data_IF_975927644951
#
_entry.id   IF_975927644951
#
_cell.length_a   1.000
_cell.length_b   1.000
_cell.length_c   1.000
_cell.angle_alpha   90.00
_cell.angle_beta   90.00
_cell.angle_gamma   90.00
#
_symmetry.space_group_name_H-M   'P 1'
#
loop_
_entity.id
_entity.type
_entity.pdbx_description
1 polymer ?
#
# COMPACT_ATOMS: atom_id res chain seq x y z
N UNK A 1 19.43 12.02 24.30
CA UNK A 1 18.03 12.69 23.96
C UNK A 1 17.07 12.10 24.43
N UNK A 2 16.12 12.64 24.95
CA UNK A 2 14.88 11.60 25.29
C UNK A 2 14.23 11.35 24.04
N UNK A 3 13.60 10.19 24.15
CA UNK A 3 13.22 9.71 23.06
C UNK A 3 11.69 10.31 23.43
N UNK A 4 11.20 10.66 22.17
CA UNK A 4 9.62 11.21 21.61
C UNK A 4 8.98 10.22 22.91
N UNK A 5 7.80 10.25 23.65
CA UNK A 5 6.73 9.60 24.76
C UNK A 5 6.11 8.72 23.98
N UNK A 6 5.95 9.66 22.48
CA UNK A 6 4.75 8.99 21.55
C UNK A 6 5.49 7.79 20.42
N UNK A 7 6.64 8.35 20.56
CA UNK A 7 7.52 7.33 19.42
C UNK A 7 8.57 5.83 20.50
N UNK A 8 7.90 5.91 21.21
CA UNK A 8 8.49 4.57 22.29
C UNK A 8 7.45 3.58 21.66
N UNK A 9 7.94 2.21 21.22
CA UNK A 9 7.11 1.04 20.97
C UNK A 9 6.42 0.42 22.22
N UNK A 10 6.95 0.83 23.27
CA UNK A 10 6.27 -0.17 24.67
C UNK A 10 4.55 0.15 24.49
N UNK A 11 3.98 -0.23 24.95
CA UNK A 11 2.65 -0.34 25.58
C UNK A 11 2.30 -1.35 26.57
N UNK A 12 2.78 -1.49 27.40
CA UNK A 12 2.30 -1.78 28.52
C UNK A 12 1.17 -0.90 29.64
N UNK A 13 0.49 -1.38 30.24
CA UNK A 13 -0.57 -0.47 31.25
C UNK A 13 0.01 0.52 31.39
N UNK A 14 1.73 0.45 32.37
CA UNK A 14 1.79 2.30 32.67
C UNK A 14 2.22 2.94 31.40
N UNK A 15 2.79 2.76 30.38
CA UNK A 15 2.82 3.16 29.41
C UNK A 15 1.56 3.59 28.62
N UNK A 16 0.57 2.68 28.51
CA UNK A 16 -0.51 3.35 28.01
C UNK A 16 -1.22 4.64 29.27
N UNK A 17 -1.18 4.46 30.21
CA UNK A 17 -1.52 5.41 30.72
C UNK A 17 -0.96 6.83 30.96
N UNK A 18 0.14 6.89 31.01
CA UNK A 18 1.01 7.89 30.88
C UNK A 18 0.50 8.69 29.39
N UNK A 19 0.96 7.90 28.15
CA UNK A 19 0.44 7.97 27.07
C UNK A 19 -0.96 8.68 26.40
N UNK A 20 -2.29 8.14 27.93
CA UNK A 20 -3.30 8.86 27.58
C UNK A 20 -3.39 10.36 28.25
N UNK A 21 -2.95 9.71 29.62
CA UNK A 21 -2.15 11.30 30.38
C UNK A 21 -2.13 12.43 29.58
N UNK A 22 -0.91 12.28 28.95
CA UNK A 22 -0.67 13.93 28.06
C UNK A 22 -1.06 13.94 26.94
N UNK A 23 -1.86 12.86 26.25
CA UNK A 23 -2.91 13.17 25.13
C UNK A 23 -4.33 13.76 25.51
N UNK A 24 -4.48 13.78 26.99
CA UNK A 24 -5.30 14.48 27.32
C UNK A 24 -5.10 16.23 27.27
N UNK A 25 -3.70 16.20 27.40
CA UNK A 25 -2.93 17.65 27.88
C UNK A 25 -2.56 18.23 26.17
N UNK A 26 -2.34 17.47 25.09
CA UNK A 26 -1.85 18.01 23.85
C UNK A 26 -3.33 17.78 22.91
N UNK A 27 -4.75 18.24 23.38
CA UNK A 27 -5.67 18.77 22.56
C UNK A 27 -5.90 18.98 21.31
N UNK A 28 -4.67 19.95 21.16
CA UNK A 28 -4.70 20.25 19.66
C UNK A 28 -3.90 19.59 18.80
N UNK A 29 -3.36 18.72 19.03
CA UNK A 29 -2.15 18.10 18.59
C UNK A 29 -2.42 16.37 18.65
N UNK A 30 -3.64 16.23 19.13
CA UNK A 30 -4.43 15.07 20.19
C UNK A 30 -4.23 13.83 18.73
N UNK A 31 -4.67 14.66 17.37
CA UNK A 31 -4.98 13.46 15.73
C UNK A 31 -3.17 12.90 15.35
N UNK A 32 -2.22 14.23 15.61
CA UNK A 32 -1.23 13.88 14.91
C UNK A 32 -0.21 12.65 16.30
N UNK A 33 -0.35 13.02 17.65
CA UNK A 33 0.18 12.18 18.56
C UNK A 33 -0.75 10.55 18.33
N UNK A 34 -1.91 10.48 18.33
CA UNK A 34 -3.02 8.92 18.38
C UNK A 34 -2.52 8.76 16.88
N UNK A 35 -1.58 9.44 15.43
CA UNK A 35 -1.49 8.45 14.41
C UNK A 35 0.63 8.00 14.95
N UNK A 36 1.11 8.95 15.69
CA UNK A 36 2.48 8.69 15.85
C UNK A 36 2.69 7.83 16.48
N UNK A 37 1.63 7.33 17.40
CA UNK A 37 1.78 6.01 18.51
C UNK A 37 1.47 4.67 17.81
N UNK A 38 0.35 5.02 16.96
CA UNK A 38 -0.09 3.96 16.34
C UNK A 38 1.16 3.42 15.58
N UNK A 39 1.52 4.23 14.59
CA UNK A 39 2.70 3.71 14.05
C UNK A 39 3.63 2.99 15.00
N UNK A 40 4.13 3.48 15.90
CA UNK A 40 5.38 2.91 16.83
C UNK A 40 4.91 1.91 17.51
N UNK A 41 3.69 1.54 17.74
CA UNK A 41 3.40 0.21 18.13
C UNK A 41 2.81 -0.88 16.98
N UNK A 42 2.68 -0.53 15.82
CA UNK A 42 1.75 -1.38 15.24
C UNK A 42 2.63 -2.64 14.79
N UNK A 43 3.86 -2.99 15.08
CA UNK A 43 4.24 -4.23 14.44
C UNK A 43 4.51 -5.58 15.72
N UNK A 44 4.41 -4.52 17.13
CA UNK A 44 4.09 -5.58 18.49
C UNK A 44 2.74 -5.72 18.74
N UNK A 45 1.80 -4.82 18.58
CA UNK A 45 0.74 -4.62 19.26
C UNK A 45 -0.40 -4.37 18.15
N UNK A 46 -0.68 -4.91 17.02
CA UNK A 46 -1.46 -4.36 15.75
C UNK A 46 -3.03 -3.96 15.77
N UNK A 47 -3.36 -4.54 17.11
CA UNK A 47 -5.00 -4.21 17.38
C UNK A 47 -4.49 -3.11 18.38
N UNK A 48 -3.99 -2.84 18.98
CA UNK A 48 -3.96 -1.93 19.60
C UNK A 48 -3.70 -0.23 18.70
N UNK A 49 -2.69 -0.72 17.75
CA UNK A 49 -2.79 0.14 16.71
C UNK A 49 -3.93 0.40 15.99
N UNK A 50 -4.53 -0.52 15.37
CA UNK A 50 -5.66 -0.29 14.83
C UNK A 50 -6.50 0.95 15.50
N UNK A 51 -7.05 0.29 16.98
CA UNK A 51 -7.95 1.19 17.84
C UNK A 51 -7.72 2.55 17.89
N UNK A 52 -6.11 2.73 17.78
CA UNK A 52 -5.14 4.34 17.85
C UNK A 52 -5.76 4.77 16.70
N UNK A 53 -5.61 4.21 15.61
CA UNK A 53 -6.13 4.71 14.19
C UNK A 53 -7.59 4.83 13.79
N UNK A 54 -8.65 4.02 14.67
CA UNK A 54 -9.97 4.05 14.71
C UNK A 54 -10.17 5.52 15.33
N UNK A 55 -9.94 6.23 16.24
CA UNK A 55 -9.73 6.98 17.26
C UNK A 55 -9.07 8.16 16.53
N UNK A 56 -8.01 8.00 15.41
CA UNK A 56 -7.78 9.63 14.88
C UNK A 56 -8.50 9.88 14.06
N UNK A 57 -9.04 8.98 12.87
CA UNK A 57 -10.47 8.73 11.98
C UNK A 57 -11.48 9.40 12.80
N UNK A 58 -12.08 8.76 13.79
CA UNK A 58 -12.93 9.88 14.56
C UNK A 58 -12.83 11.03 14.82
N UNK A 59 -11.61 11.59 15.52
CA UNK A 59 -11.46 13.07 15.28
C UNK A 59 -11.57 13.75 14.03
N UNK A 60 -10.97 13.22 13.38
CA UNK A 60 -10.45 14.12 11.75
C UNK A 60 -11.47 14.88 11.45
N UNK A 61 -10.79 16.21 10.57
CA UNK A 61 -12.15 17.04 10.19
C UNK A 61 -12.22 16.65 8.40
N UNK A 62 -10.65 15.88 8.25
CA UNK A 62 -10.31 16.11 6.53
C UNK A 62 -9.86 14.75 6.19
N UNK A 63 -9.88 14.45 4.83
CA UNK A 63 -9.75 13.31 4.38
C UNK A 63 -8.28 13.50 4.45
N UNK A 64 -7.37 14.38 4.48
CA UNK A 64 -5.70 14.39 4.20
C UNK A 64 -5.57 13.62 5.87
N UNK A 65 -6.23 13.37 6.79
CA UNK A 65 -5.98 12.98 8.28
C UNK A 65 -6.55 11.38 8.42
N UNK A 66 -7.47 11.24 7.48
CA UNK A 66 -8.52 10.23 7.35
C UNK A 66 -8.05 8.91 6.33
N UNK A 67 -7.24 9.06 5.38
CA UNK A 67 -6.65 8.59 4.56
C UNK A 67 -5.73 7.88 4.62
N UNK A 68 -4.64 8.58 4.75
CA UNK A 68 -3.23 8.25 5.39
C UNK A 68 -3.43 7.05 6.65
N UNK A 69 -4.48 7.39 7.68
CA UNK A 69 -4.82 6.34 8.90
C UNK A 69 -5.26 4.84 8.00
N UNK A 70 -6.09 5.04 7.82
CA UNK A 70 -7.27 3.87 6.81
C UNK A 70 -5.84 3.04 6.15
N UNK A 71 -4.75 4.15 5.22
CA UNK A 71 -3.72 3.22 4.21
C UNK A 71 -2.83 2.36 5.49
N UNK A 72 -2.80 3.10 6.59
CA UNK A 72 -2.22 2.27 7.67
C UNK A 72 -2.22 1.39 8.47
N UNK A 73 -4.12 1.53 8.96
CA UNK A 73 -4.60 -0.01 8.61
C UNK A 73 -4.82 -1.10 7.89
N UNK A 74 -4.98 -0.77 6.90
CA UNK A 74 -4.24 -2.07 6.07
C UNK A 74 -3.36 -2.41 5.73
N UNK A 75 -2.34 -1.53 5.56
CA UNK A 75 -0.85 -2.36 5.91
C UNK A 75 -0.75 -3.37 7.49
N UNK A 76 -1.46 -3.24 8.34
CA UNK A 76 -1.37 -3.63 9.74
C UNK A 76 -1.87 -5.25 9.59
N UNK A 77 -3.35 -5.40 8.41
CA UNK A 77 -4.06 -5.74 8.36
C UNK A 77 -3.40 -6.86 7.33
N UNK A 78 -2.71 -6.45 6.15
CA UNK A 78 -2.06 -7.04 5.39
C UNK A 78 -0.45 -8.00 6.04
N UNK A 79 0.25 -7.08 7.07
CA UNK A 79 1.01 -7.99 7.63
C UNK A 79 0.65 -9.30 8.72
N UNK A 80 -0.77 -8.96 9.11
CA UNK A 80 -1.46 -9.86 9.87
C UNK A 80 -1.84 -10.98 9.32
N UNK A 81 -1.90 -11.33 7.74
CA UNK A 81 -2.45 -12.06 6.89
C UNK A 81 -4.06 -11.98 6.96
N UNK A 82 -4.71 -10.42 7.09
CA UNK A 82 -6.27 -10.74 7.03
C UNK A 82 -6.68 -9.55 5.93
N UNK A 83 -6.52 -10.56 4.91
CA UNK A 83 -6.33 -9.80 3.45
C UNK A 83 -7.77 -9.38 3.32
N UNK A 84 -9.38 -10.00 3.89
CA UNK A 84 -10.40 -8.96 3.73
C UNK A 84 -10.49 -7.50 4.64
N UNK A 85 -10.15 -7.62 5.77
CA UNK A 85 -9.95 -6.65 6.33
C UNK A 85 -8.87 -5.55 5.57
N UNK A 86 -7.75 -5.71 5.24
CA UNK A 86 -7.11 -5.07 4.55
C UNK A 86 -7.94 -4.09 3.36
N UNK A 87 -8.53 -5.40 2.55
CA UNK A 87 -9.30 -4.47 1.64
C UNK A 87 -10.53 -3.65 2.10
N UNK A 88 -10.89 -3.84 3.17
CA UNK A 88 -11.80 -3.12 3.48
C UNK A 88 -11.71 -1.69 3.55
N UNK A 89 -10.48 -1.92 4.69
CA UNK A 89 -9.48 -0.41 5.12
C UNK A 89 -9.25 0.38 3.66
N UNK A 90 -8.37 -0.06 2.56
CA UNK A 90 -8.46 0.18 1.38
C UNK A 90 -9.17 1.08 0.72
N UNK A 91 -10.27 0.08 0.55
CA UNK A 91 -12.12 0.51 0.17
C UNK A 91 -12.22 1.87 0.82
N UNK A 92 -12.29 1.86 2.27
CA UNK A 92 -12.90 3.01 3.03
C UNK A 92 -11.93 4.03 2.49
N UNK A 93 -10.54 4.09 2.77
CA UNK A 93 -9.82 4.95 1.83
C UNK A 93 -9.91 6.09 0.80
N UNK A 94 -10.26 5.52 -0.42
CA UNK A 94 -10.52 5.22 -1.37
C UNK A 94 -11.45 6.03 -1.82
N UNK A 95 -12.99 5.52 -0.96
CA UNK A 95 -14.06 6.50 -0.82
C UNK A 95 -14.07 7.73 -0.05
N UNK A 96 -13.02 7.50 1.02
CA UNK A 96 -12.85 9.00 1.62
C UNK A 96 -12.32 9.82 0.79
N UNK A 97 -11.08 9.92 0.03
CA UNK A 97 -9.74 10.77 -0.34
C UNK A 97 -10.12 10.63 -2.14
N UNK A 98 -11.49 9.75 -2.45
CA UNK A 98 -11.22 9.51 -4.06
C UNK A 98 -9.84 9.48 -4.87
N UNK A 99 -10.37 9.89 -6.16
CA UNK A 99 -9.08 9.85 -7.06
C UNK A 99 -7.46 10.73 -7.09
N UNK A 100 -7.78 12.07 -6.05
CA UNK A 100 -6.86 12.35 -5.55
C UNK A 100 -6.12 12.43 -4.03
N UNK A 101 -6.91 11.89 -3.35
CA UNK A 101 -5.82 12.01 -1.88
C UNK A 101 -5.84 10.82 -1.37
N UNK A 102 -6.39 9.59 -1.89
CA UNK A 102 -6.28 8.07 -2.41
C UNK A 102 -5.14 7.65 -3.28
N UNK A 103 -5.22 7.93 -3.91
CA UNK A 103 -3.89 8.05 -4.83
C UNK A 103 -2.72 6.04 -4.41
N UNK A 104 -2.26 6.84 -3.16
CA UNK A 104 -1.51 5.37 -2.27
C UNK A 104 -2.40 4.26 -2.16
N UNK A 105 -3.49 4.52 -1.69
CA UNK A 105 -4.47 3.60 -1.60
C UNK A 105 -4.81 2.70 -2.58
N UNK A 106 -5.24 3.29 -3.32
CA UNK A 106 -5.65 3.35 -4.85
C UNK A 106 -4.54 1.77 -5.46
N UNK A 107 -3.32 2.66 -5.53
CA UNK A 107 -2.39 1.80 -6.02
C UNK A 107 -1.66 0.64 -5.29
N UNK A 108 -2.11 0.63 -3.95
CA UNK A 108 -1.76 -0.59 -3.65
C UNK A 108 -2.37 -1.60 -3.05
N UNK A 109 -4.13 -0.97 -3.57
CA UNK A 109 -5.59 -1.57 -3.42
C UNK A 109 -4.92 -2.90 -4.48
N UNK A 110 -4.89 -2.26 -6.01
CA UNK A 110 -4.78 -2.74 -7.68
C UNK A 110 -3.52 -3.80 -7.28
N UNK A 111 -2.12 -3.35 -6.54
CA UNK A 111 -1.32 -4.43 -6.22
C UNK A 111 -1.14 -5.42 -5.61
N UNK A 112 -2.33 -5.27 -4.43
CA UNK A 112 -2.60 -6.77 -3.53
C UNK A 112 -3.61 -7.48 -4.18
N UNK A 113 -4.84 -7.04 -5.02
CA UNK A 113 -5.50 -7.85 -6.35
C UNK A 113 -4.85 -8.61 -6.86
N UNK A 114 -3.86 -8.07 -7.53
CA UNK A 114 -3.19 -8.80 -8.61
C UNK A 114 -1.92 -9.74 -8.47
N UNK A 115 -1.47 -9.21 -7.17
CA UNK A 115 -0.76 -10.25 -6.06
C UNK A 115 -1.46 -11.29 -5.53
N UNK A 116 -2.34 -11.47 -4.46
CA UNK A 116 -3.38 -12.04 -3.89
C UNK A 116 -4.00 -12.99 -5.09
N UNK A 117 -4.34 -12.28 -6.06
CA UNK A 117 -5.34 -13.19 -7.01
C UNK A 117 -6.57 -13.29 -6.82
N UNK A 118 -7.17 -11.89 -6.10
CA UNK A 118 -8.76 -12.19 -5.90
C UNK A 118 -9.40 -11.58 -7.35
N UNK A 119 -9.39 -12.56 -7.83
CA UNK A 119 -10.80 -12.72 -9.20
C UNK A 119 -11.96 -11.78 -8.81
N UNK A 120 -12.16 -11.88 -7.90
CA UNK A 120 -13.53 -11.29 -7.39
C UNK A 120 -13.72 -9.83 -7.28
N UNK A 121 -12.39 -8.83 -7.16
CA UNK A 121 -11.65 -7.57 -7.27
C UNK A 121 -11.23 -6.75 -8.57
N UNK A 122 -10.60 -7.97 -9.65
CA UNK A 122 -10.08 -7.30 -10.88
C UNK A 122 -10.55 -6.41 -11.60
N UNK A 123 -11.50 -6.54 -11.84
CA UNK A 123 -12.91 -5.42 -12.58
C UNK A 123 -12.65 -4.23 -11.90
N UNK A 124 -12.86 -4.18 -10.68
CA UNK A 124 -12.82 -2.99 -10.11
C UNK A 124 -11.45 -2.66 -9.93
N UNK A 125 -10.34 -2.89 -9.78
CA UNK A 125 -8.85 -2.65 -9.50
C UNK A 125 -8.72 -1.81 -11.17
N UNK A 126 -8.97 -2.77 -12.05
CA UNK A 126 -8.94 -1.91 -13.90
C UNK A 126 -9.54 -0.83 -13.66
N UNK A 127 -10.41 -0.62 -13.25
CA UNK A 127 -11.39 0.90 -13.43
C UNK A 127 -10.90 1.99 -12.86
N UNK A 128 -10.20 1.54 -11.30
CA UNK A 128 -9.41 2.43 -10.35
C UNK A 128 -7.93 2.73 -11.34
N UNK A 129 -7.22 1.69 -12.00
CA UNK A 129 -6.19 2.09 -12.45
C UNK A 129 -6.47 3.08 -14.13
N UNK A 130 -7.98 2.73 -14.62
CA UNK A 130 -7.99 3.86 -16.10
C UNK A 130 -8.41 5.38 -14.88
N UNK A 131 -9.19 4.83 -14.14
CA UNK A 131 -9.70 6.07 -13.37
C UNK A 131 -8.55 6.87 -13.63
N UNK A 132 -7.23 6.16 -12.48
CA UNK A 132 -6.23 7.24 -12.54
C UNK A 132 -5.20 7.64 -14.22
N UNK A 133 -5.18 7.01 -14.69
CA UNK A 133 -4.43 7.46 -16.35
C UNK A 133 -5.71 8.13 -16.44
N UNK A 134 -6.56 8.10 -17.15
CA UNK A 134 -7.23 9.17 -17.68
C UNK A 134 -7.35 10.64 -17.09
N UNK A 135 -7.14 10.67 -15.64
CA UNK A 135 -6.51 11.95 -14.40
C UNK A 135 -5.59 11.83 -15.19
N UNK A 136 -3.99 11.36 -15.11
CA UNK A 136 -2.93 11.79 -15.16
C UNK A 136 -2.63 11.90 -17.02
N UNK A 137 -3.39 11.46 -17.57
CA UNK A 137 -3.60 12.19 -19.09
C UNK A 137 -3.89 13.25 -19.15
N UNK A 138 -5.40 13.53 -18.30
CA UNK A 138 -6.01 15.45 -18.48
C UNK A 138 -4.83 16.28 -17.77
N UNK A 139 -4.12 15.60 -16.84
CA UNK A 139 -3.07 16.70 -15.85
C UNK A 139 -1.98 16.74 -16.64
N UNK A 140 -1.06 15.76 -17.05
CA UNK A 140 0.00 15.52 -17.45
C UNK A 140 0.80 15.46 -18.73
N UNK A 141 -0.77 14.94 -19.42
CA UNK A 141 -0.38 14.40 -20.76
C UNK A 141 -0.17 12.70 -21.28
N UNK A 142 0.20 12.65 -20.11
CA UNK A 142 0.46 10.64 -19.81
C UNK A 142 -0.31 10.21 -19.03
N UNK A 143 -0.71 8.42 -19.22
CA UNK A 143 -0.80 8.17 -18.43
C UNK A 143 -0.26 7.64 -17.06
N UNK A 144 -1.26 7.29 -15.91
CA UNK A 144 -0.34 7.35 -14.68
C UNK A 144 0.67 6.23 -14.86
N UNK A 145 2.16 6.15 -14.24
CA UNK A 145 2.89 5.29 -14.49
C UNK A 145 3.85 5.19 -13.12
N UNK A 146 3.20 3.92 -12.61
CA UNK A 146 4.23 3.69 -11.14
C UNK A 146 4.48 1.92 -11.23
N UNK A 147 5.58 1.33 -10.47
CA UNK A 147 5.50 0.25 -10.32
C UNK A 147 4.54 -0.79 -9.83
N UNK A 148 3.13 -0.01 -8.75
CA UNK A 148 2.74 -0.97 -7.99
C UNK A 148 1.52 -0.95 -8.62
N UNK A 149 1.35 0.19 -10.05
CA UNK A 149 0.22 0.02 -10.85
C UNK A 149 0.48 -0.87 -11.64
N UNK A 150 1.18 -0.41 -12.82
CA UNK A 150 2.18 -1.51 -13.85
C UNK A 150 1.85 -2.97 -13.31
N UNK A 151 2.57 -3.24 -12.56
CA UNK A 151 2.58 -4.67 -11.65
C UNK A 151 1.35 -5.41 -11.19
N UNK A 152 0.38 -4.13 -10.87
CA UNK A 152 -0.65 -4.69 -10.69
C UNK A 152 -2.03 -5.51 -11.97
N UNK A 153 -1.68 -3.84 -13.29
CA UNK A 153 -1.62 -4.43 -14.08
C UNK A 153 -1.14 -5.94 -15.30
N UNK A 154 -0.07 -5.98 -14.64
CA UNK A 154 0.54 -7.26 -15.38
C UNK A 154 -0.11 -8.49 -14.96
N UNK A 155 -0.43 -8.40 -13.22
CA UNK A 155 -0.76 -9.75 -12.86
C UNK A 155 -2.30 -10.22 -13.27
N UNK A 156 -2.78 -8.90 -13.12
CA UNK A 156 -4.44 -9.41 -13.20
C UNK A 156 -4.58 -9.72 -15.30
N UNK A 157 -3.91 -9.12 -15.67
CA UNK A 157 -4.01 -9.31 -17.35
C UNK A 157 -3.62 -10.69 -17.48
N UNK A 158 -2.53 -10.67 -17.08
CA UNK A 158 -1.93 -12.06 -17.06
C UNK A 158 -2.84 -13.22 -16.85
N UNK A 159 -3.80 -13.32 -15.55
CA UNK A 159 -4.47 -14.27 -15.20
C UNK A 159 -6.04 -13.83 -15.89
N UNK A 160 -6.15 -13.19 -16.20
CA UNK A 160 -7.73 -12.83 -17.25
C UNK A 160 -7.20 -13.34 -18.58
N UNK A 161 -6.03 -13.65 -19.41
CA UNK A 161 -5.59 -14.15 -20.33
C UNK A 161 -5.20 -13.21 -21.25
N UNK A 162 -5.59 -11.87 -21.37
CA UNK A 162 -4.58 -11.04 -21.76
C UNK A 162 -3.25 -10.39 -22.03
N UNK A 163 -2.73 -11.43 -22.60
CA UNK A 163 -1.16 -11.96 -22.71
C UNK A 163 0.00 -10.20 -23.09
N UNK A 164 -0.43 -9.70 -24.47
CA UNK A 164 0.09 -8.49 -24.47
C UNK A 164 -0.30 -7.34 -23.68
N UNK A 165 -1.24 -7.43 -23.09
CA UNK A 165 -1.57 -6.10 -21.89
C UNK A 165 -0.61 -6.36 -20.76
N UNK A 166 -0.87 -8.07 -20.46
CA UNK A 166 -0.05 -8.17 -19.53
C UNK A 166 1.31 -8.11 -19.67
N UNK A 167 2.08 -8.50 -20.37
CA UNK A 167 3.91 -8.59 -21.37
C UNK A 167 3.88 -6.79 -20.58
N UNK A 168 3.08 -5.86 -21.67
CA UNK A 168 3.58 -4.54 -22.02
C UNK A 168 3.54 -3.66 -20.45
N UNK A 169 2.62 -4.23 -19.63
CA UNK A 169 2.59 -4.25 -18.05
C UNK A 169 3.97 -4.33 -17.53
N UNK A 170 3.84 -5.59 -17.60
CA UNK A 170 5.49 -5.91 -16.84
C UNK A 170 6.69 -5.44 -17.28
N UNK A 171 6.80 -5.34 -18.34
CA UNK A 171 7.60 -4.16 -19.10
C UNK A 171 7.94 -3.32 -18.32
N UNK A 172 6.39 -2.79 -18.15
CA UNK A 172 6.48 -0.72 -17.24
C UNK A 172 7.14 -0.78 -16.29
N UNK A 173 6.60 -2.14 -15.43
CA UNK A 173 7.29 -2.20 -14.31
C UNK A 173 8.51 -2.46 -13.56
N UNK A 174 8.92 -3.42 -14.83
CA UNK A 174 10.46 -3.73 -14.51
C UNK A 174 11.30 -2.33 -15.20
N UNK A 175 11.13 -1.78 -16.16
CA UNK A 175 11.22 -0.21 -16.18
C UNK A 175 11.78 0.40 -14.90
N UNK A 176 10.72 0.48 -14.48
CA UNK A 176 10.42 1.42 -12.99
C UNK A 176 11.47 0.68 -11.98
N UNK A 177 11.34 -0.32 -12.00
CA UNK A 177 12.19 -1.78 -10.58
C UNK A 177 13.49 -0.66 -10.70
N UNK A 178 14.56 -0.28 -12.18
CA UNK A 178 16.10 -0.02 -12.18
C UNK A 178 15.68 1.32 -11.98
N UNK A 179 15.16 2.33 -11.63
CA UNK A 179 15.63 3.14 -11.19
C UNK A 179 15.78 3.43 -10.00
N UNK A 180 16.99 3.81 -9.81
CA UNK A 180 17.50 4.02 -8.31
C UNK A 180 16.67 5.40 -7.35
N UNK A 181 15.44 5.41 -7.30
CA UNK A 181 15.00 6.76 -6.75
C UNK A 181 14.98 6.51 -5.17
N UNK A 182 15.24 7.18 -4.37
CA UNK A 182 16.05 6.45 -3.09
C UNK A 182 14.27 6.87 -2.02
N UNK A 183 13.56 6.63 -2.57
CA UNK A 183 12.13 6.92 -1.85
C UNK A 183 12.45 5.32 -1.01
N UNK A 184 12.29 5.64 0.05
CA UNK A 184 12.03 4.15 1.24
C UNK A 184 10.13 3.84 1.64
N UNK A 185 9.34 2.87 0.37
CA UNK A 185 8.13 2.48 0.98
C UNK A 185 8.28 0.92 0.58
N UNK A 186 7.53 0.48 2.12
CA UNK A 186 7.64 -1.22 2.47
C UNK A 186 7.91 -2.19 0.86
N UNK A 187 8.73 -2.80 0.91
CA UNK A 187 9.62 -3.97 0.06
C UNK A 187 8.64 -4.97 -0.72
N UNK A 188 7.24 -4.37 -0.93
CA UNK A 188 5.86 -5.00 -1.24
C UNK A 188 5.00 -4.29 -1.90
N UNK A 189 4.72 -2.73 -1.65
CA UNK A 189 3.67 -2.05 -1.80
C UNK A 189 4.06 -0.60 -2.60
N UNK A 190 4.00 -0.22 -3.16
CA UNK A 190 4.07 1.52 -3.71
C UNK A 190 5.80 1.62 -4.68
N UNK A 191 6.65 1.49 -4.05
CA UNK A 191 8.46 0.91 -4.75
C UNK A 191 8.51 -0.61 -5.49
N UNK A 192 9.55 -0.67 -6.23
CA UNK A 192 9.64 -2.07 -6.96
C UNK A 192 11.09 -2.34 -5.90
N UNK A 193 10.51 -3.82 -5.56
CA UNK A 193 11.18 -4.95 -5.01
C UNK A 193 12.53 -5.02 -5.61
N UNK A 194 13.57 -4.44 -4.30
CA UNK A 194 15.09 -4.77 -5.05
C UNK A 194 15.31 -6.82 -5.09
N UNK A 195 15.86 -7.50 -6.49
CA UNK A 195 16.05 -8.51 -6.67
C UNK A 195 16.94 -8.85 -5.53
N UNK A 196 16.68 -10.28 -5.25
CA UNK A 196 15.99 -10.89 -5.93
C UNK A 196 14.64 -10.79 -4.94
N UNK A 197 13.20 -10.72 -5.82
CA UNK A 197 12.01 -10.99 -5.43
C UNK A 197 10.83 -11.89 -6.64
N UNK A 198 10.09 -12.04 -5.65
CA UNK A 198 9.19 -13.04 -6.04
C UNK A 198 8.06 -12.19 -7.31
N UNK A 199 8.09 -11.30 -6.93
CA UNK A 199 7.49 -10.11 -7.70
C UNK A 199 8.16 -9.65 -8.74
N UNK A 200 9.47 -9.42 -8.78
CA UNK A 200 10.46 -9.33 -9.89
C UNK A 200 10.38 -10.48 -10.62
N UNK A 201 10.74 -11.77 -10.43
CA UNK A 201 10.61 -12.72 -10.46
C UNK A 201 9.31 -13.10 -11.62
N UNK A 202 8.03 -13.11 -11.53
CA UNK A 202 6.97 -12.83 -11.83
C UNK A 202 6.89 -12.14 -13.29
N UNK A 203 6.96 -10.86 -12.61
CA UNK A 203 7.11 -10.09 -13.93
C UNK A 203 8.01 -10.42 -14.96
N UNK A 204 9.10 -10.96 -14.84
CA UNK A 204 10.27 -11.35 -15.53
C UNK A 204 9.47 -12.63 -16.54
N UNK A 205 8.87 -13.21 -16.56
CA UNK A 205 8.17 -14.50 -16.83
C UNK A 205 7.04 -14.05 -17.33
N UNK A 206 6.14 -13.05 -17.00
CA UNK A 206 5.47 -12.19 -17.75
C UNK A 206 5.67 -11.62 -19.03
N UNK A 207 6.75 -10.92 -18.84
CA UNK A 207 7.58 -9.99 -19.70
C UNK A 207 7.83 -10.59 -20.79
N UNK A 208 8.35 -12.05 -20.67
CA UNK A 208 9.45 -13.54 -21.44
C UNK A 208 10.55 -12.88 -21.47
N UNK A 209 11.19 -12.35 -20.25
CA UNK A 209 12.29 -11.85 -19.96
C UNK A 209 13.24 -12.98 -18.99
N UNK A 210 12.28 -13.88 -18.46
CA UNK A 210 13.09 -15.14 -18.07
C UNK A 210 14.17 -15.45 -18.46
N UNK A 211 15.31 -15.69 -17.71
CA UNK A 211 16.35 -16.42 -18.30
C UNK A 211 16.72 -17.82 -17.46
N UNK A 212 16.54 -18.77 -18.22
CA UNK A 212 16.32 -19.80 -17.28
C UNK A 212 17.91 -20.39 -17.35
N UNK A 213 18.32 -20.33 -18.61
CA UNK A 213 19.90 -20.54 -18.10
C UNK A 213 20.79 -19.52 -16.87
N UNK A 214 20.30 -18.61 -16.58
CA UNK A 214 21.09 -17.66 -15.82
C UNK A 214 20.03 -17.87 -14.34
N UNK A 215 18.96 -18.04 -14.51
CA UNK A 215 18.15 -17.86 -13.32
C UNK A 215 17.40 -19.26 -12.27
N UNK A 216 17.61 -20.03 -13.25
CA UNK A 216 17.00 -21.59 -13.39
C UNK A 216 15.63 -21.64 -14.00
N UNK A 217 14.69 -22.28 -13.36
CA UNK A 217 13.51 -22.85 -13.87
C UNK A 217 12.90 -21.93 -13.29
N UNK A 218 11.59 -21.07 -14.72
CA UNK A 218 10.77 -20.12 -14.15
C UNK A 218 9.72 -20.28 -13.01
N UNK A 219 9.74 -19.51 -12.42
CA UNK A 219 8.67 -19.75 -11.01
C UNK A 219 6.78 -20.04 -12.07
N UNK A 220 6.17 -20.85 -11.13
CA UNK A 220 4.74 -20.87 -11.85
C UNK A 220 4.26 -18.87 -11.46
N UNK A 221 3.77 -18.99 -12.63
CA UNK A 221 2.84 -17.45 -12.86
C UNK A 221 1.68 -17.49 -12.38
#
# INVERSE_FOLDING_TARGET
MASEWFLSPDWDDEARADFRLRLSQAREQRRYYLGQKAAAIADRHPEAAIALYDEKIAAAEYEDEIVPALHAQAMIHFRAGDHEAMFHAFERAIEAGGEFTAIAAITDYCSAVGLLRDESRYRSALDWLDKLDSRAIAQLGHPFVGFAASAARAFICWQTGERELAADAAREALEMSISDDPMPGLPCMGSAPKPPSPVHDRLLVIAGLWDEDNLGPAPLA
#
